data_IF_080536924347
#
_entry.id   IF_080536924347
#
_cell.length_a   1.000
_cell.length_b   1.000
_cell.length_c   1.000
_cell.angle_alpha   90.00
_cell.angle_beta   90.00
_cell.angle_gamma   90.00
#
_symmetry.space_group_name_H-M   'P 1'
#
loop_
_entity.id
_entity.type
_entity.pdbx_description
1 polymer ?
#
# COMPACT_ATOMS: atom_id res chain seq x y z
N UNK A 1 21.69 38.73 17.34
CA UNK A 1 20.66 38.72 16.69
C UNK A 1 21.02 37.79 15.46
N UNK A 2 21.70 37.82 14.33
CA UNK A 2 22.45 37.22 13.46
C UNK A 2 21.83 35.19 13.43
N UNK A 3 22.78 35.38 14.48
CA UNK A 3 23.08 33.80 14.73
C UNK A 3 20.96 33.28 15.49
N UNK A 4 20.19 33.72 16.06
CA UNK A 4 18.82 33.39 16.02
C UNK A 4 17.94 33.51 14.34
N UNK A 5 18.44 34.41 13.65
CA UNK A 5 17.72 34.87 12.16
C UNK A 5 18.77 33.27 11.41
N UNK A 6 19.72 33.12 11.71
CA UNK A 6 20.12 31.55 10.78
C UNK A 6 19.70 30.26 11.36
N UNK A 7 19.69 30.04 12.68
CA UNK A 7 18.52 29.13 13.51
C UNK A 7 17.38 28.68 13.05
N UNK A 8 16.47 30.18 12.54
CA UNK A 8 14.84 30.09 12.33
C UNK A 8 15.01 29.60 10.85
N UNK A 9 15.92 29.97 10.35
CA UNK A 9 16.12 29.77 8.69
C UNK A 9 15.87 28.29 8.62
N UNK A 10 17.38 28.00 9.05
CA UNK A 10 17.59 26.14 8.95
C UNK A 10 16.49 25.91 9.49
N UNK A 11 16.06 25.69 10.92
CA UNK A 11 14.52 24.74 11.25
C UNK A 11 13.35 25.16 10.31
N UNK A 12 13.52 26.49 9.58
CA UNK A 12 12.17 26.04 8.79
C UNK A 12 12.14 25.51 7.73
N UNK A 13 13.53 25.21 7.25
CA UNK A 13 13.89 24.25 6.02
C UNK A 13 14.25 22.74 6.18
N UNK A 14 14.88 22.62 7.25
CA UNK A 14 14.77 21.44 7.52
C UNK A 14 13.64 20.38 7.99
N UNK A 15 12.53 21.54 8.94
CA UNK A 15 11.66 20.55 9.20
C UNK A 15 10.21 20.45 8.27
N UNK A 16 10.17 20.80 6.98
CA UNK A 16 9.56 20.20 5.98
C UNK A 16 9.80 19.35 5.33
N UNK A 17 11.66 19.21 5.33
CA UNK A 17 12.61 18.07 4.56
C UNK A 17 11.91 16.65 5.39
N UNK A 18 11.93 16.83 6.71
CA UNK A 18 11.84 15.66 7.70
C UNK A 18 10.54 14.91 7.35
N UNK A 19 9.03 15.96 7.18
CA UNK A 19 8.10 15.60 6.89
C UNK A 19 7.74 14.52 5.71
N UNK A 20 8.21 15.58 4.50
CA UNK A 20 8.12 15.06 3.70
C UNK A 20 8.83 13.07 3.48
N UNK A 21 9.60 13.14 4.21
CA UNK A 21 10.29 11.82 4.43
C UNK A 21 9.72 11.14 4.90
N UNK A 22 9.16 11.56 6.21
CA UNK A 22 8.07 10.52 7.34
C UNK A 22 6.98 10.55 6.11
N UNK A 23 6.74 11.05 5.66
CA UNK A 23 5.33 10.56 4.79
C UNK A 23 5.88 9.66 4.02
N UNK A 24 7.23 9.48 3.18
CA UNK A 24 7.14 8.65 2.43
C UNK A 24 7.57 7.12 3.11
N UNK A 25 7.88 7.00 3.70
CA UNK A 25 8.28 6.14 4.91
C UNK A 25 6.81 5.42 5.48
N UNK A 26 5.85 6.40 5.75
CA UNK A 26 4.74 5.70 5.82
C UNK A 26 4.37 4.69 5.00
N UNK A 27 3.97 5.47 3.42
CA UNK A 27 3.48 5.20 2.21
C UNK A 27 4.33 3.81 1.96
N UNK A 28 5.57 3.56 2.24
CA UNK A 28 6.55 2.20 2.08
C UNK A 28 6.12 1.31 3.19
N UNK A 29 6.11 1.48 4.06
CA UNK A 29 5.30 0.55 5.15
C UNK A 29 4.11 0.14 5.03
N UNK A 30 3.13 1.01 4.21
CA UNK A 30 1.90 0.75 3.68
C UNK A 30 1.69 0.10 2.56
N UNK A 31 2.47 0.08 1.82
CA UNK A 31 2.67 -0.59 0.62
C UNK A 31 3.03 -2.19 1.07
N UNK A 32 3.91 -2.26 1.58
CA UNK A 32 4.58 -3.24 2.13
C UNK A 32 3.60 -4.12 3.23
N UNK A 33 2.65 -3.63 3.67
CA UNK A 33 1.39 -4.15 4.31
C UNK A 33 0.24 -4.63 3.63
N UNK A 34 0.24 -3.80 2.22
CA UNK A 34 -0.88 -4.57 1.17
C UNK A 34 0.03 -5.43 0.23
N UNK A 35 1.29 -5.62 0.26
CA UNK A 35 1.65 -6.98 -0.47
C UNK A 35 1.65 -8.22 0.00
N UNK A 36 1.76 -7.88 1.47
CA UNK A 36 1.33 -8.91 2.80
C UNK A 36 0.00 -9.54 2.43
N UNK A 37 -0.87 -8.61 2.96
CA UNK A 37 -1.99 -9.18 2.69
C UNK A 37 -2.42 -9.70 1.13
N UNK A 38 -1.54 -9.23 0.27
CA UNK A 38 -1.84 -9.74 -1.13
C UNK A 38 -1.57 -10.96 -1.59
N UNK A 39 -0.38 -11.48 -0.37
CA UNK A 39 0.18 -12.95 -0.51
C UNK A 39 -0.33 -13.62 0.63
N UNK A 40 -1.39 -13.62 1.48
CA UNK A 40 -1.95 -14.20 2.50
C UNK A 40 -3.21 -14.79 1.81
N UNK A 41 -4.03 -13.65 0.51
CA UNK A 41 -5.23 -13.67 -0.26
C UNK A 41 -4.60 -15.23 -1.06
N UNK A 42 -3.73 -14.67 -1.90
CA UNK A 42 -3.10 -15.35 -2.68
C UNK A 42 -3.08 -16.92 -2.18
N UNK A 43 -2.23 -17.08 -1.11
CA UNK A 43 -2.22 -18.38 -0.12
C UNK A 43 -3.20 -19.27 0.02
N UNK A 44 -4.45 -18.30 0.82
CA UNK A 44 -5.78 -18.37 1.08
C UNK A 44 -6.57 -19.48 -0.46
N UNK A 45 -6.66 -18.96 -1.36
CA UNK A 45 -7.03 -19.16 -2.50
C UNK A 45 -6.12 -20.68 -3.20
N UNK A 46 -4.88 -20.61 -2.98
CA UNK A 46 -4.10 -22.07 -3.41
C UNK A 46 -4.51 -23.19 -2.52
N UNK A 47 -5.02 -22.74 -1.07
CA UNK A 47 -5.35 -23.84 -0.61
C UNK A 47 -6.40 -24.15 -0.28
N UNK A 48 -7.59 -23.85 -1.25
CA UNK A 48 -8.95 -23.89 -1.38
C UNK A 48 -9.91 -23.50 0.12
N UNK A 49 -9.21 -22.37 0.84
CA UNK A 49 -9.85 -21.79 1.73
C UNK A 49 -10.72 -20.89 1.29
N UNK A 50 -11.64 -21.34 1.23
CA UNK A 50 -13.39 -20.43 0.49
C UNK A 50 -13.20 -18.87 1.24
N UNK A 51 -12.58 -18.06 0.89
CA UNK A 51 -12.78 -16.48 1.30
C UNK A 51 -14.15 -16.08 0.14
N UNK A 52 -15.16 -15.98 0.16
CA UNK A 52 -16.23 -15.52 -0.19
C UNK A 52 -15.86 -14.30 -1.47
N UNK A 53 -16.41 -14.01 -2.53
CA UNK A 53 -16.35 -13.40 -3.34
C UNK A 53 -17.00 -11.73 -2.68
N UNK A 54 -15.79 -11.16 -2.09
CA UNK A 54 -16.43 -9.90 -1.50
C UNK A 54 -15.13 -8.86 -1.42
N UNK A 55 -15.73 -7.88 -2.35
CA UNK A 55 -14.65 -6.49 -2.61
C UNK A 55 -14.75 -6.48 -0.22
N UNK A 56 -13.61 -6.63 -0.07
CA UNK A 56 -13.22 -6.12 1.19
C UNK A 56 -12.86 -5.43 1.16
N UNK A 57 -13.41 -4.05 1.02
CA UNK A 57 -12.96 -2.69 1.45
C UNK A 57 -12.63 -2.28 2.78
N UNK A 58 -11.77 -2.98 3.47
CA UNK A 58 -10.42 -2.08 4.54
C UNK A 58 -10.21 -1.16 4.03
N UNK A 59 -10.17 0.03 5.10
CA UNK A 59 -9.97 1.26 4.97
C UNK A 59 -8.58 1.80 4.10
N UNK A 60 -8.88 1.92 3.42
CA UNK A 60 -8.07 2.81 1.84
C UNK A 60 -7.15 1.80 1.25
N UNK A 61 -8.26 0.24 1.23
CA UNK A 61 -7.49 -0.99 0.10
C UNK A 61 -8.75 -1.31 -0.33
N UNK A 62 -9.01 -1.45 -1.93
CA UNK A 62 -9.45 -2.39 -2.30
C UNK A 62 -9.05 -3.46 -2.97
N UNK A 63 -9.53 -4.68 -2.69
CA UNK A 63 -8.99 -5.90 -2.79
C UNK A 63 -9.99 -6.21 -4.30
N UNK A 64 -9.58 -6.22 -5.29
CA UNK A 64 -10.46 -7.26 -6.44
C UNK A 64 -9.90 -8.21 -6.79
N UNK A 65 -10.57 -9.18 -7.19
CA UNK A 65 -10.31 -10.43 -7.54
C UNK A 65 -10.76 -11.02 -8.88
N UNK A 66 -10.76 -11.14 -10.04
CA UNK A 66 -10.60 -11.57 -11.43
C UNK A 66 -10.63 -13.19 -11.67
N UNK A 67 -11.65 -14.09 -12.11
CA UNK A 67 -11.58 -14.96 -12.50
C UNK A 67 -10.90 -14.94 -13.95
N UNK A 68 -9.55 -15.26 -14.66
CA UNK A 68 -9.29 -15.13 -16.30
C UNK A 68 -10.16 -16.40 -16.98
N UNK A 69 -9.17 -17.77 -16.30
CA UNK A 69 -10.08 -18.86 -17.48
C UNK A 69 -9.26 -19.92 -16.44
N UNK A 70 -10.05 -21.38 -16.76
CA UNK A 70 -9.74 -22.76 -15.80
C UNK A 70 -8.47 -22.83 -15.07
N UNK A 71 -9.12 -22.37 -13.60
CA UNK A 71 -8.16 -22.88 -12.73
C UNK A 71 -7.00 -21.24 -12.08
N UNK A 72 -6.82 -20.30 -13.31
CA UNK A 72 -5.80 -19.08 -12.89
C UNK A 72 -7.41 -17.92 -12.58
N UNK A 73 -6.09 -17.65 -11.16
CA UNK A 73 -7.12 -16.23 -10.63
C UNK A 73 -6.10 -15.08 -10.49
N UNK A 74 -6.73 -13.74 -10.69
CA UNK A 74 -6.18 -12.54 -11.04
C UNK A 74 -6.26 -12.09 -9.38
N UNK A 75 -5.20 -11.37 -8.17
CA UNK A 75 -5.91 -10.84 -7.11
C UNK A 75 -5.22 -9.40 -7.44
N UNK A 76 -5.76 -8.49 -7.53
CA UNK A 76 -5.31 -7.06 -7.41
C UNK A 76 -5.27 -6.43 -6.36
N UNK A 77 -4.43 -5.09 -5.71
CA UNK A 77 -4.62 -4.23 -4.23
C UNK A 77 -4.64 -3.17 -5.17
N UNK A 78 -5.35 -2.47 -4.63
CA UNK A 78 -5.51 -1.02 -5.07
C UNK A 78 -5.38 -0.26 -3.75
N UNK A 79 -4.83 0.93 -3.43
CA UNK A 79 -4.56 1.70 -2.83
C UNK A 79 -4.01 2.59 -2.39
N UNK A 80 -4.67 3.45 -2.01
CA UNK A 80 -4.17 5.13 -1.75
C UNK A 80 -2.87 5.46 -0.44
N UNK A 81 -1.98 5.69 -0.32
CA UNK A 81 -0.98 6.20 0.46
C UNK A 81 -0.92 6.99 0.79
N UNK A 82 -0.85 7.19 2.20
CA UNK A 82 -0.73 8.61 2.87
C UNK A 82 0.18 10.01 2.08
N UNK A 83 0.60 9.70 1.06
CA UNK A 83 0.97 10.49 0.29
C UNK A 83 0.51 11.05 -0.93
N UNK A 84 -0.97 10.38 -0.72
CA UNK A 84 -1.96 10.66 -1.82
C UNK A 84 -1.64 9.88 -3.16
N UNK A 85 -0.77 8.89 -3.40
CA UNK A 85 -0.41 8.39 -4.46
C UNK A 85 -1.08 6.91 -4.35
N UNK A 86 -1.97 6.44 -5.55
CA UNK A 86 -2.68 5.58 -5.99
C UNK A 86 -1.73 4.25 -6.03
N UNK A 87 -1.41 3.30 -5.47
CA UNK A 87 -0.88 2.16 -6.12
C UNK A 87 -1.49 0.99 -6.46
N UNK A 88 -1.38 0.56 -7.36
CA UNK A 88 -2.02 -0.95 -8.13
C UNK A 88 -1.00 -1.73 -7.86
N UNK A 89 -1.26 -2.92 -7.22
CA UNK A 89 -0.52 -4.57 -7.38
C UNK A 89 -1.06 -5.49 -7.89
N UNK A 90 -1.03 -6.31 -9.03
CA UNK A 90 -1.62 -7.79 -8.98
C UNK A 90 -0.84 -9.16 -9.16
N UNK A 91 -1.29 -9.89 -8.60
CA UNK A 91 -0.48 -11.13 -8.71
C UNK A 91 -1.42 -11.89 -9.03
N UNK A 92 -0.72 -13.12 -10.01
CA UNK A 92 -1.46 -13.87 -10.82
C UNK A 92 -1.25 -15.45 -10.01
N UNK A 93 -2.29 -16.04 -9.85
CA UNK A 93 -2.24 -17.60 -9.45
C UNK A 93 -2.55 -18.86 -10.47
N UNK A 94 -2.14 -19.69 -10.05
CA UNK A 94 -3.06 -20.98 -11.74
C UNK A 94 -2.65 -22.29 -10.58
N UNK A 95 -3.78 -23.03 -10.63
CA UNK A 95 -3.98 -24.01 -9.92
C UNK A 95 -3.72 -25.49 -10.49
#
# INVERSE_FOLDING_TARGET
MASLILLTIFSATILPLISIIYVERIAVREELNALTELEETLHDYLQDREHSQSQDSKDHMLITREYIKSGVIKICIQRKGGNNRINEKCLLAAK
#
